data_IF_204176259673
#
_entry.id   IF_204176259673
#
_cell.length_a   1.000
_cell.length_b   1.000
_cell.length_c   1.000
_cell.angle_alpha   90.00
_cell.angle_beta   90.00
_cell.angle_gamma   90.00
#
_symmetry.space_group_name_H-M   'P 1'
#
loop_
_entity.id
_entity.type
_entity.pdbx_description
1 polymer ?
#
# COMPACT_ATOMS: atom_id res chain seq x y z
N UNK A 1 9.15 -9.14 6.99
CA UNK A 1 9.52 -8.73 8.05
C UNK A 1 8.98 -9.40 9.68
N UNK A 2 7.99 -10.48 9.06
CA UNK A 2 7.67 -11.56 10.38
C UNK A 2 8.58 -12.69 10.74
N UNK A 3 9.22 -13.06 9.05
CA UNK A 3 10.16 -14.16 8.93
C UNK A 3 11.77 -13.51 10.20
N UNK A 4 12.10 -12.37 10.81
CA UNK A 4 12.96 -11.58 11.36
C UNK A 4 12.69 -11.92 12.65
N UNK A 5 11.47 -12.03 13.21
CA UNK A 5 10.72 -11.58 14.52
C UNK A 5 10.57 -13.18 14.76
N UNK A 6 11.13 -13.14 16.22
CA UNK A 6 10.36 -14.83 16.71
C UNK A 6 9.01 -15.06 16.96
N UNK A 7 8.48 -16.01 16.94
CA UNK A 7 7.33 -16.60 17.12
C UNK A 7 6.45 -15.49 18.05
N UNK A 8 6.60 -15.63 19.85
CA UNK A 8 6.28 -14.64 20.37
C UNK A 8 6.15 -13.00 19.96
N UNK A 9 7.06 -12.45 19.33
CA UNK A 9 6.84 -11.02 18.70
C UNK A 9 6.42 -10.77 17.26
N UNK A 10 6.10 -11.92 16.87
CA UNK A 10 5.19 -12.20 15.83
C UNK A 10 3.46 -11.96 15.60
N UNK A 11 2.68 -12.94 17.08
CA UNK A 11 1.68 -12.87 17.85
C UNK A 11 1.46 -11.69 18.73
N UNK A 12 2.62 -10.91 19.27
CA UNK A 12 2.07 -9.64 20.21
C UNK A 12 1.81 -9.11 19.15
N UNK A 13 2.53 -8.37 18.00
CA UNK A 13 2.32 -7.88 17.45
C UNK A 13 1.30 -8.05 16.64
N UNK A 14 0.78 -9.12 16.05
CA UNK A 14 -0.65 -9.26 15.13
C UNK A 14 -1.51 -9.31 16.36
N UNK A 15 -1.65 -9.30 17.49
CA UNK A 15 -2.34 -9.46 18.86
C UNK A 15 -2.82 -7.37 18.95
N UNK A 16 -1.75 -6.65 18.63
CA UNK A 16 -1.62 -5.41 19.39
C UNK A 16 -2.60 -4.75 17.78
N UNK A 17 -2.38 -5.37 16.54
CA UNK A 17 -2.64 -4.60 15.43
C UNK A 17 -4.25 -5.20 14.73
N UNK A 18 -4.49 -6.57 15.81
CA UNK A 18 -6.04 -6.43 15.62
C UNK A 18 -7.14 -5.11 16.50
N UNK A 19 -5.71 -5.24 18.15
CA UNK A 19 -6.94 -4.65 18.96
C UNK A 19 -6.96 -2.88 17.78
N UNK A 20 -5.98 -2.48 17.61
CA UNK A 20 -6.06 -1.31 17.31
C UNK A 20 -6.61 -1.19 16.03
N UNK A 21 -6.67 -1.89 15.01
CA UNK A 21 -7.79 -2.40 13.50
C UNK A 21 -9.43 -1.89 13.95
N UNK A 22 -9.57 -3.41 14.80
CA UNK A 22 -11.30 -3.26 15.28
C UNK A 22 -11.88 -2.08 16.06
N UNK A 23 -10.89 -0.91 16.55
CA UNK A 23 -11.31 0.22 17.12
C UNK A 23 -11.01 1.42 15.96
N UNK A 24 -10.78 0.66 14.44
CA UNK A 24 -11.01 1.79 13.34
C UNK A 24 -11.85 1.23 12.38
N UNK A 25 -12.64 -0.03 12.57
CA UNK A 25 -13.33 -0.86 11.68
C UNK A 25 -12.55 -1.82 10.67
N UNK A 26 -11.15 -2.49 10.94
CA UNK A 26 -10.35 -2.58 10.36
C UNK A 26 -10.16 -4.27 10.90
N UNK A 27 -11.05 -5.13 10.50
CA UNK A 27 -10.99 -6.79 11.08
C UNK A 27 -9.48 -7.64 10.10
N UNK A 28 -8.43 -7.76 11.06
CA UNK A 28 -7.11 -7.86 10.61
C UNK A 28 -7.05 -9.33 10.45
N UNK A 29 -6.84 -9.96 9.65
CA UNK A 29 -6.72 -11.99 9.96
C UNK A 29 -5.22 -12.00 9.35
N UNK A 30 -4.39 -12.74 9.49
CA UNK A 30 -3.05 -13.20 9.36
C UNK A 30 -2.96 -14.98 8.83
N UNK A 31 -3.86 -15.91 8.82
CA UNK A 31 -4.03 -16.91 8.26
C UNK A 31 -3.39 -16.89 6.66
N UNK A 32 -3.44 -15.96 6.08
CA UNK A 32 -3.00 -15.61 4.48
C UNK A 32 -1.38 -15.70 4.32
N UNK A 33 -1.51 -15.99 3.16
CA UNK A 33 0.13 -15.87 2.84
C UNK A 33 0.63 -14.30 2.31
N UNK A 34 1.58 -14.07 2.89
CA UNK A 34 2.59 -12.95 2.39
C UNK A 34 3.67 -12.59 1.02
N UNK A 35 3.17 -13.11 -0.34
CA UNK A 35 3.82 -12.98 -1.30
C UNK A 35 4.65 -11.60 -1.47
N UNK A 36 5.54 -11.56 -2.58
CA UNK A 36 5.55 -9.88 -3.16
C UNK A 36 4.61 -9.04 -3.81
N UNK A 37 4.49 -8.14 -3.21
CA UNK A 37 3.75 -7.02 -3.11
C UNK A 37 3.58 -5.83 -5.35
N UNK A 38 5.00 -6.36 -5.79
CA UNK A 38 5.31 -6.02 -6.77
C UNK A 38 4.74 -5.66 -7.89
N UNK A 39 3.84 -6.94 -8.08
CA UNK A 39 2.25 -6.68 -9.38
C UNK A 39 1.34 -5.74 -8.58
N UNK A 40 0.89 -6.21 -7.48
CA UNK A 40 0.39 -5.13 -6.48
C UNK A 40 0.57 -3.74 -6.75
N UNK A 41 1.78 -2.94 -7.16
CA UNK A 41 2.49 -1.79 -7.18
C UNK A 41 2.25 -1.66 -8.45
N UNK A 42 2.08 -2.85 -9.93
CA UNK A 42 2.34 -2.20 -10.81
C UNK A 42 0.76 -1.76 -11.19
N UNK A 43 0.25 -2.67 -10.96
CA UNK A 43 -1.61 -2.21 -10.71
C UNK A 43 -1.81 -0.99 -10.43
N UNK A 44 -1.81 -0.86 -9.29
CA UNK A 44 -1.70 0.75 -8.73
C UNK A 44 -1.04 1.58 -9.15
N UNK A 45 0.34 1.90 -9.86
CA UNK A 45 0.69 2.79 -10.64
C UNK A 45 0.02 2.80 -11.84
N UNK A 46 -0.64 1.98 -13.14
CA UNK A 46 -1.18 1.81 -13.96
C UNK A 46 -2.38 2.52 -13.72
N UNK A 47 -3.02 2.02 -12.73
CA UNK A 47 -4.62 2.83 -12.41
C UNK A 47 -4.29 3.85 -12.09
N UNK A 48 -3.54 4.69 -11.73
CA UNK A 48 -3.35 5.86 -11.13
C UNK A 48 -2.89 6.56 -12.90
N UNK A 49 -2.27 6.36 -13.21
CA UNK A 49 -1.76 6.28 -15.11
C UNK A 49 -3.15 6.95 -16.12
N UNK A 50 -3.98 5.33 -15.55
CA UNK A 50 -5.11 5.43 -16.45
C UNK A 50 -6.35 5.90 -16.25
N UNK A 51 -6.89 5.83 -15.13
CA UNK A 51 -7.65 6.50 -14.40
C UNK A 51 -7.73 7.12 -13.29
N UNK A 52 -6.67 7.46 -13.24
CA UNK A 52 -6.49 8.94 -11.87
C UNK A 52 -6.30 8.19 -10.49
N UNK A 53 -6.15 9.11 -9.78
CA UNK A 53 -5.79 8.74 -8.35
C UNK A 53 -6.84 8.28 -7.11
N UNK A 54 -8.50 8.82 -7.45
CA UNK A 54 -9.26 8.26 -7.18
C UNK A 54 -9.66 6.71 -7.34
N UNK A 55 -9.42 6.51 -8.46
CA UNK A 55 -9.48 5.12 -8.80
C UNK A 55 -8.59 4.27 -8.46
N UNK A 56 -7.20 4.61 -8.58
CA UNK A 56 -5.89 4.04 -7.85
C UNK A 56 -6.15 3.50 -6.39
N UNK A 57 -6.49 4.67 -5.32
CA UNK A 57 -7.17 4.30 -4.04
C UNK A 57 -8.02 3.96 -3.40
N UNK A 58 -9.61 3.07 -4.61
CA UNK A 58 -10.18 2.08 -4.58
C UNK A 58 -9.81 1.41 -4.50
N UNK A 59 -8.62 0.86 -5.68
CA UNK A 59 -7.74 -0.45 -5.97
C UNK A 59 -6.85 -0.45 -4.54
N UNK A 60 -5.82 0.30 -4.35
CA UNK A 60 -5.61 0.12 -2.80
C UNK A 60 -6.05 -0.23 -1.60
N UNK A 61 -7.42 0.13 -1.47
CA UNK A 61 -8.32 -0.14 -0.48
C UNK A 61 -8.67 -1.31 -0.48
N UNK A 62 -9.11 -1.53 -1.95
CA UNK A 62 -9.59 -3.14 -2.32
C UNK A 62 -8.61 -4.29 -1.71
N UNK A 63 -7.07 -4.17 -2.28
CA UNK A 63 -6.24 -5.03 -2.47
C UNK A 63 -5.93 -4.93 -0.79
N UNK A 64 -5.44 -3.65 0.23
CA UNK A 64 -5.54 -4.29 1.48
C UNK A 64 -7.02 -4.58 2.12
N UNK A 65 -7.71 -4.73 2.23
CA UNK A 65 -8.67 -5.54 2.36
C UNK A 65 -9.09 -7.08 1.89
N UNK A 66 -8.60 -7.63 1.11
CA UNK A 66 -8.00 -8.80 0.13
C UNK A 66 -6.90 -9.55 1.12
N UNK A 67 -5.86 -8.70 1.10
CA UNK A 67 -4.68 -8.73 2.10
C UNK A 67 -4.77 -9.14 3.39
N UNK A 68 -5.51 -8.08 4.15
CA UNK A 68 -5.55 -7.92 5.54
C UNK A 68 -7.16 -8.55 6.13
N UNK A 69 -8.10 -8.79 5.50
CA UNK A 69 -8.67 -9.17 6.10
C UNK A 69 -9.97 -10.69 5.49
N UNK A 70 -9.30 -10.60 4.08
CA UNK A 70 -9.98 -11.69 3.36
C UNK A 70 -8.71 -13.02 3.41
N UNK A 71 -7.73 -12.81 3.79
CA UNK A 71 -6.32 -13.76 4.17
C UNK A 71 -6.07 -14.16 2.22
N UNK A 72 -6.41 -13.18 1.54
CA UNK A 72 -5.99 -13.32 0.23
C UNK A 72 -4.68 -13.17 -0.43
N UNK A 73 -4.03 -13.91 -1.51
CA UNK A 73 -2.59 -13.60 -1.61
C UNK A 73 -2.78 -12.54 -3.31
N UNK A 74 -1.97 -11.26 -2.52
CA UNK A 74 -1.78 -10.14 -3.51
C UNK A 74 -0.65 -10.13 -4.24
N UNK A 75 -0.13 -11.22 -4.48
CA UNK A 75 1.07 -12.03 -5.54
C UNK A 75 0.90 -13.04 -6.51
N UNK A 76 -0.72 -13.16 -6.23
CA UNK A 76 -1.38 -13.87 -7.57
C UNK A 76 -1.98 -12.49 -8.55
N UNK A 77 -1.91 -12.84 -9.82
CA UNK A 77 -2.50 -12.19 -10.37
C UNK A 77 -4.15 -12.44 -10.48
N UNK A 78 -4.85 -13.26 -10.48
CA UNK A 78 -6.00 -13.62 -10.42
C UNK A 78 -7.08 -13.03 -9.41
N UNK A 79 -5.89 -13.22 -8.50
CA UNK A 79 -6.14 -12.14 -6.92
C UNK A 79 -6.80 -10.56 -7.13
N UNK A 80 -5.20 -10.11 -7.70
CA UNK A 80 -5.48 -8.70 -8.18
C UNK A 80 -6.09 -8.52 -8.85
N UNK A 81 -6.66 -9.13 -10.13
CA UNK A 81 -8.11 -9.29 -11.56
C UNK A 81 -8.94 -9.00 -9.94
N UNK A 82 -9.24 -10.07 -9.68
CA UNK A 82 -11.05 -10.02 -8.65
C UNK A 82 -10.81 -8.73 -7.94
N UNK A 83 -9.69 -7.82 -7.40
CA UNK A 83 -9.89 -7.05 -6.34
C UNK A 83 -10.18 -5.76 -7.84
N UNK A 84 -9.58 -5.75 -8.73
CA UNK A 84 -9.68 -4.44 -9.51
C UNK A 84 -11.21 -4.71 -10.12
N UNK A 85 -11.22 -5.77 -10.26
CA UNK A 85 -13.03 -6.03 -10.56
C UNK A 85 -14.07 -5.06 -9.98
N UNK A 86 -13.96 -5.55 -8.62
CA UNK A 86 -14.63 -5.42 -7.32
C UNK A 86 -14.97 -3.84 -7.55
N UNK A 87 -13.84 -3.21 -7.66
CA UNK A 87 -13.92 -1.68 -7.96
C UNK A 87 -13.80 -0.74 -9.23
N UNK A 88 -14.34 -1.63 -10.25
CA UNK A 88 -15.11 -1.49 -11.85
C UNK A 88 -13.76 -1.25 -12.62
N UNK A 89 -13.33 -1.59 -12.30
CA UNK A 89 -11.84 -2.37 -13.71
C UNK A 89 -12.43 -3.28 -14.33
N UNK A 90 -12.15 -3.09 -16.01
CA UNK A 90 -12.34 -4.22 -16.86
C UNK A 90 -11.26 -4.98 -16.69
N UNK A 91 -11.88 -6.63 -16.41
CA UNK A 91 -10.65 -7.65 -16.33
C UNK A 91 -9.73 -7.94 -17.04
N UNK A 92 -9.97 -7.37 -18.63
CA UNK A 92 -8.72 -7.68 -19.58
C UNK A 92 -7.70 -6.56 -19.24
N UNK A 93 -8.08 -5.23 -18.94
CA UNK A 93 -7.60 -4.19 -19.32
C UNK A 93 -6.21 -4.38 -18.10
N UNK A 94 -7.04 -4.90 -17.04
CA UNK A 94 -6.00 -5.31 -15.37
C UNK A 94 -5.31 -6.48 -16.12
N UNK A 95 -5.16 -7.69 -16.93
CA UNK A 95 -4.84 -8.48 -17.08
C UNK A 95 -3.79 -8.22 -18.28
N UNK A 96 -3.89 -7.13 -19.30
CA UNK A 96 -3.15 -6.86 -19.97
C UNK A 96 -1.76 -5.93 -19.51
N UNK A 97 -2.28 -4.91 -18.65
CA UNK A 97 -1.77 -3.77 -17.77
C UNK A 97 -0.50 -5.29 -16.36
N UNK A 98 -1.11 -6.30 -16.07
CA UNK A 98 -0.41 -7.08 -15.12
C UNK A 98 0.85 -8.01 -16.18
N UNK A 99 0.58 -8.19 -17.55
CA UNK A 99 1.40 -8.62 -18.24
C UNK A 99 2.52 -8.27 -18.86
N UNK A 100 2.42 -6.68 -18.40
CA UNK A 100 3.40 -5.79 -18.74
C UNK A 100 3.06 -5.57 -20.35
N UNK A 101 1.69 -5.33 -20.57
CA UNK A 101 1.49 -4.90 -22.03
C UNK A 101 0.38 -3.77 -21.99
N UNK A 102 0.05 -3.34 -23.00
CA UNK A 102 -0.88 -2.16 -22.82
C UNK A 102 -0.26 -0.67 -22.20
N UNK A 103 -0.82 -0.51 -20.85
CA UNK A 103 -0.47 0.81 -20.26
C UNK A 103 -0.07 0.10 -18.77
N UNK A 104 0.62 -1.46 -19.04
CA UNK A 104 1.50 -2.13 -17.86
C UNK A 104 3.07 -2.15 -18.17
N UNK A 105 3.63 -1.77 -19.61
CA UNK A 105 4.77 -1.68 -20.15
C UNK A 105 5.30 -0.87 -19.79
N UNK A 106 6.22 -1.68 -18.99
CA UNK A 106 7.61 -0.52 -18.39
C UNK A 106 7.37 -0.01 -17.15
N UNK A 107 6.10 -0.35 -16.41
CA UNK A 107 5.63 -0.01 -15.45
C UNK A 107 6.52 -0.83 -14.19
N UNK A 108 7.09 -1.78 -14.08
CA UNK A 108 8.38 -2.56 -13.30
C UNK A 108 9.63 -1.96 -12.94
N UNK A 109 9.83 -1.16 -14.38
CA UNK A 109 11.32 -0.13 -13.94
C UNK A 109 11.00 0.67 -13.24
N UNK A 110 9.53 1.56 -13.57
CA UNK A 110 9.43 2.87 -12.93
C UNK A 110 9.10 2.80 -11.44
N UNK A 111 8.73 1.79 -10.99
CA UNK A 111 8.49 1.72 -9.68
C UNK A 111 9.74 0.73 -8.59
N UNK A 112 10.55 0.48 -9.70
CA UNK A 112 11.88 -0.23 -8.96
C UNK A 112 12.69 1.52 -8.98
N UNK A 113 12.73 1.96 -9.94
CA UNK A 113 13.86 3.02 -10.04
C UNK A 113 12.86 4.29 -8.47
N UNK A 114 12.02 3.98 -8.62
CA UNK A 114 11.33 4.85 -7.46
C UNK A 114 11.73 4.49 -5.97
N UNK A 115 11.17 3.10 -6.07
CA UNK A 115 11.77 2.54 -4.98
C UNK A 115 13.03 2.65 -4.03
N UNK A 116 13.78 2.36 -5.22
CA UNK A 116 15.38 2.73 -5.32
C UNK A 116 15.64 4.24 -4.48
N UNK A 117 15.25 5.17 -5.31
CA UNK A 117 15.39 7.12 -5.06
C UNK A 117 15.05 6.85 -3.37
N UNK A 118 13.62 6.29 -3.31
CA UNK A 118 12.72 6.55 -1.98
C UNK A 118 13.99 6.52 -0.60
N UNK A 119 14.45 5.07 -0.75
CA UNK A 119 15.57 4.47 -0.43
C UNK A 119 17.04 5.20 -0.16
N UNK A 120 17.28 5.37 -0.83
CA UNK A 120 18.37 6.73 -1.05
C UNK A 120 18.11 7.67 -0.58
N UNK A 121 17.25 8.78 -0.38
CA UNK A 121 16.52 9.52 -0.02
C UNK A 121 16.52 8.99 2.04
N UNK A 122 16.60 7.91 2.37
CA UNK A 122 17.17 7.42 3.38
C UNK A 122 15.68 6.92 4.24
N UNK A 123 14.71 6.68 3.66
CA UNK A 123 13.40 6.44 3.91
C UNK A 123 13.39 4.45 3.85
N UNK A 124 13.13 4.40 5.14
CA UNK A 124 13.46 2.98 6.00
C UNK A 124 12.39 1.77 6.16
N UNK A 125 10.82 2.16 5.88
CA UNK A 125 9.55 1.96 6.25
C UNK A 125 8.61 2.41 5.68
N UNK A 126 7.31 1.87 5.56
CA UNK A 126 6.14 2.67 5.29
C UNK A 126 4.87 2.43 6.46
N UNK A 127 3.95 3.55 6.68
CA UNK A 127 4.10 4.56 5.83
C UNK A 127 5.05 5.42 5.93
N UNK A 128 5.41 6.49 4.94
CA UNK A 128 5.97 7.41 5.19
C UNK A 128 5.74 8.66 4.17
N UNK A 129 5.42 10.10 4.96
CA UNK A 129 4.84 11.69 4.42
C UNK A 129 6.01 12.38 4.72
N UNK A 130 6.06 12.87 3.34
CA UNK A 130 6.86 14.55 3.33
C UNK A 130 5.91 15.55 3.06
N UNK A 131 5.62 16.30 4.12
CA UNK A 131 4.92 17.61 4.55
C UNK A 131 5.76 19.03 4.11
N UNK A 132 4.99 20.04 3.30
CA UNK A 132 5.48 20.96 2.44
C UNK A 132 7.27 21.04 1.99
N UNK A 133 7.61 19.47 1.96
CA UNK A 133 9.06 19.20 1.05
C UNK A 133 10.23 18.70 2.01
N UNK A 134 9.78 19.02 3.27
CA UNK A 134 11.05 18.87 3.71
C UNK A 134 10.61 18.32 5.03
N UNK A 135 9.08 18.26 5.44
CA UNK A 135 9.42 18.24 6.92
C UNK A 135 8.42 16.25 7.59
N UNK A 136 9.20 14.79 7.26
CA UNK A 136 9.13 13.87 7.56
C UNK A 136 8.41 12.97 8.68
N UNK A 137 7.38 12.55 8.16
CA UNK A 137 6.82 11.54 9.15
C UNK A 137 6.89 10.22 8.95
N UNK A 138 7.77 9.58 9.80
CA UNK A 138 7.83 7.94 9.44
C UNK A 138 6.59 7.17 10.57
N UNK A 139 5.65 6.62 9.89
CA UNK A 139 5.03 5.56 10.44
C UNK A 139 3.76 5.76 10.79
N UNK A 140 2.70 4.71 11.27
CA UNK A 140 1.32 5.57 11.41
C UNK A 140 1.37 6.25 12.97
N UNK A 141 1.58 7.37 12.93
CA UNK A 141 1.70 8.67 14.07
C UNK A 141 -0.24 8.35 14.01
N UNK A 142 -0.19 9.04 15.38
CA UNK A 142 -2.34 9.84 15.84
C UNK A 142 -2.64 10.83 14.55
N UNK A 143 -3.51 10.65 14.42
CA UNK A 143 -4.09 11.64 13.19
C UNK A 143 -4.00 13.06 13.41
N UNK A 144 -4.22 13.29 14.82
CA UNK A 144 -3.75 15.28 15.53
C UNK A 144 -2.39 15.40 15.24
N UNK A 145 -1.30 14.30 15.89
CA UNK A 145 -0.33 14.89 15.61
C UNK A 145 0.10 15.11 13.89
N UNK A 146 -0.44 14.27 12.91
CA UNK A 146 -0.14 14.40 12.17
C UNK A 146 -0.54 15.69 10.82
N UNK A 147 -2.21 16.06 11.56
CA UNK A 147 -2.86 17.40 10.72
C UNK A 147 -1.94 18.24 12.03
N UNK A 148 -1.49 18.32 12.87
CA UNK A 148 -0.76 19.65 13.68
C UNK A 148 0.40 20.02 12.66
N UNK A 149 1.14 18.90 12.27
CA UNK A 149 2.35 18.64 11.22
C UNK A 149 1.87 19.61 9.97
N UNK A 150 0.63 19.40 9.50
CA UNK A 150 0.43 19.70 8.27
C UNK A 150 0.31 21.60 8.81
N UNK A 151 -0.72 21.73 9.40
CA UNK A 151 -0.85 22.90 9.81
C UNK A 151 0.22 23.75 10.21
N UNK A 152 0.95 23.54 10.91
CA UNK A 152 2.74 24.05 10.93
C UNK A 152 3.33 24.58 9.59
N UNK A 153 3.34 23.54 8.95
CA UNK A 153 4.37 23.86 7.59
C UNK A 153 3.30 24.93 6.87
N UNK A 154 2.45 24.60 7.21
CA UNK A 154 1.19 25.91 5.90
C UNK A 154 1.39 27.14 6.54
N UNK A 155 2.01 27.40 8.03
CA UNK A 155 1.50 28.58 8.49
C UNK A 155 3.01 29.07 8.41
N UNK A 156 4.41 28.18 8.18
CA UNK A 156 5.53 28.44 7.91
C UNK A 156 6.18 28.50 9.34
N UNK A 157 5.74 27.73 10.04
CA UNK A 157 6.19 27.25 11.09
C UNK A 157 7.21 26.15 11.71
N UNK A 158 7.51 25.44 10.55
CA UNK A 158 8.33 24.14 10.14
C UNK A 158 9.44 24.09 9.32
#
# INVERSE_FOLDING_TARGET
MLRKMGPQMTEAAQTRLKRVGAALGINFKFGGSMGSSRLAHVLLHTTAAEKGLVMQSKVSEMLFQYQFEREEDVSCVDTLVRAAVEVGLGEGEVREWLAGEGAGRGVVEVIEEEGRRVREEGVKGVPHFVIGGSYHVDGAVDVGEFFEKVVEVREGRG
#
